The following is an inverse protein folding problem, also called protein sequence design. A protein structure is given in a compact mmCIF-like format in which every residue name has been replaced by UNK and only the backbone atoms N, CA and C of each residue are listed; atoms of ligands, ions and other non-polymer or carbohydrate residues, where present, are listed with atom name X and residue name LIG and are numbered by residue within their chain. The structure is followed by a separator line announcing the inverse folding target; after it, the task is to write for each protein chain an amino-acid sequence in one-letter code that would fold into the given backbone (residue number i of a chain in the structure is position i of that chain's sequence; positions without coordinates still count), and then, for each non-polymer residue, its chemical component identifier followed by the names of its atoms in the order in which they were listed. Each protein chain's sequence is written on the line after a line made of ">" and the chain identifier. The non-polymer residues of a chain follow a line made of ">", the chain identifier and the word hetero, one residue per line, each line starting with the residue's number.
data_IF_947213692927
#
_entry.id   IF_947213692927
#
_cell.length_a   1.000
_cell.length_b   1.000
_cell.length_c   1.000
_cell.angle_alpha   90.00
_cell.angle_beta   90.00
_cell.angle_gamma   90.00
#
_symmetry.space_group_name_H-M   'P 1'
#
loop_
_entity.id
_entity.type
_entity.pdbx_description
1 polymer ?
#
# COMPACT_ATOMS: atom_id res chain seq x y z
N UNK A 1 -6.87 17.59 -6.20
CA UNK A 1 -6.93 16.70 -7.35
C UNK A 1 -7.33 16.94 -8.48
N UNK A 2 -6.17 17.85 -9.40
CA UNK A 2 -6.60 18.50 -11.03
C UNK A 2 -5.68 18.00 -11.69
N UNK A 3 -4.83 17.58 -11.64
CA UNK A 3 -3.98 16.71 -12.42
C UNK A 3 -3.55 15.29 -12.15
N UNK A 4 -4.15 14.54 -13.20
CA UNK A 4 -4.43 13.06 -13.03
C UNK A 4 -2.59 12.60 -13.46
N UNK A 5 -1.97 13.63 -14.28
CA UNK A 5 -0.22 12.82 -14.79
C UNK A 5 0.68 13.19 -13.19
N UNK A 6 0.01 13.46 -12.11
CA UNK A 6 0.66 13.82 -10.98
C UNK A 6 0.79 12.70 -10.48
N UNK A 7 -0.90 12.18 -10.36
CA UNK A 7 -1.15 10.95 -9.97
C UNK A 7 -0.48 9.31 -10.61
N UNK A 8 -0.61 9.75 -12.08
CA UNK A 8 0.48 8.66 -12.64
C UNK A 8 1.51 8.40 -12.17
N UNK A 9 2.25 9.76 -11.83
CA UNK A 9 3.60 9.83 -11.54
C UNK A 9 4.01 9.28 -9.99
N UNK A 10 2.99 9.79 -9.65
CA UNK A 10 2.64 8.80 -7.83
C UNK A 10 2.71 7.27 -7.92
N UNK A 11 1.86 6.91 -8.53
CA UNK A 11 1.99 5.06 -8.42
C UNK A 11 3.08 4.43 -9.02
N UNK A 12 4.13 5.59 -10.05
CA UNK A 12 5.21 4.80 -10.54
C UNK A 12 6.36 5.12 -9.31
N UNK A 13 6.06 5.95 -8.75
CA UNK A 13 7.50 6.64 -7.72
C UNK A 13 6.68 5.34 -6.49
N UNK A 14 5.70 5.15 -5.81
CA UNK A 14 5.56 4.52 -4.51
C UNK A 14 6.09 2.87 -4.88
N UNK A 15 5.69 2.83 -6.03
CA UNK A 15 6.62 1.60 -6.16
C UNK A 15 8.25 1.28 -6.73
N UNK A 16 8.54 1.98 -7.24
CA UNK A 16 10.06 2.12 -7.04
C UNK A 16 10.72 2.29 -5.67
N UNK A 17 10.56 3.32 -4.69
CA UNK A 17 10.14 3.58 -3.50
C UNK A 17 10.27 2.07 -2.53
N UNK A 18 9.40 1.38 -2.81
CA UNK A 18 9.05 0.14 -1.99
C UNK A 18 10.45 -0.82 -2.52
N UNK A 19 10.33 -0.88 -4.17
CA UNK A 19 11.94 -1.24 -4.15
C UNK A 19 13.12 -1.52 -4.24
N UNK A 20 13.19 -0.24 -3.71
CA UNK A 20 14.51 0.61 -3.40
C UNK A 20 15.23 0.94 -1.92
N UNK A 21 13.87 1.13 -1.11
CA UNK A 21 14.29 1.08 0.04
C UNK A 21 13.31 0.17 1.13
N UNK A 22 12.18 -1.17 0.56
CA UNK A 22 11.78 -1.69 1.07
C UNK A 22 11.23 -3.07 0.36
N UNK A 23 12.79 -3.78 -0.21
CA UNK A 23 12.72 -5.40 -1.45
C UNK A 23 11.95 -6.00 -0.45
N UNK A 24 12.08 -6.20 0.49
CA UNK A 24 12.15 -7.70 1.71
C UNK A 24 10.33 -7.95 1.46
N UNK A 25 9.37 -6.77 1.31
CA UNK A 25 7.85 -6.71 0.76
C UNK A 25 7.47 -6.02 -1.08
N UNK A 26 8.24 -5.61 -1.69
CA UNK A 26 7.93 -4.69 -2.93
C UNK A 26 7.35 -6.01 -3.61
N UNK A 27 7.49 -7.17 -3.76
CA UNK A 27 7.00 -7.94 -4.78
C UNK A 27 5.21 -8.59 -4.33
N UNK A 28 5.33 -7.80 -2.43
CA UNK A 28 3.47 -7.77 -2.20
C UNK A 28 3.21 -6.59 -2.39
N UNK A 29 3.50 -5.54 -3.17
CA UNK A 29 3.08 -3.94 -3.14
C UNK A 29 3.00 -4.10 -5.08
N UNK A 30 1.65 -3.64 -5.75
CA UNK A 30 1.47 -3.36 -6.97
C UNK A 30 0.59 -1.93 -7.05
N UNK A 31 0.58 -1.41 -8.36
CA UNK A 31 0.11 -0.52 -8.47
C UNK A 31 -0.32 -0.47 -10.05
N UNK A 32 -1.56 -0.66 -10.36
CA UNK A 32 -1.68 -0.88 -12.09
C UNK A 32 -1.22 0.28 -13.19
N UNK A 33 -0.52 -0.54 -14.15
CA UNK A 33 0.06 -0.06 -15.18
C UNK A 33 -0.46 1.39 -15.86
N UNK A 34 0.55 2.52 -15.77
CA UNK A 34 -0.32 3.50 -15.93
C UNK A 34 -0.08 3.25 -17.78
N UNK A 35 -1.22 3.88 -18.47
CA UNK A 35 -0.90 4.18 -20.27
C UNK A 35 -0.48 5.31 -20.49
N UNK A 36 0.26 5.99 -20.53
CA UNK A 36 1.28 7.20 -20.61
C UNK A 36 0.17 7.97 -22.27
N UNK A 37 0.40 7.18 -22.92
CA UNK A 37 -0.03 7.71 -24.06
C UNK A 37 -1.39 8.37 -24.31
N UNK A 38 -2.30 7.21 -23.99
CA UNK A 38 -3.64 7.30 -23.20
C UNK A 38 -4.09 8.49 -22.16
N UNK A 39 -3.05 8.95 -21.50
CA UNK A 39 -3.16 9.75 -20.20
C UNK A 39 -3.25 11.27 -20.22
N UNK A 40 -3.73 12.09 -19.46
CA UNK A 40 -3.85 13.48 -20.33
C UNK A 40 -4.11 14.30 -18.10
N UNK A 41 -3.61 14.86 -18.26
CA UNK A 41 -4.36 15.69 -17.04
C UNK A 41 -5.55 15.55 -16.65
N UNK A 42 -6.50 15.38 -17.15
CA UNK A 42 -7.92 15.04 -16.94
C UNK A 42 -8.53 14.00 -17.19
N UNK A 43 -7.60 12.95 -17.70
CA UNK A 43 -7.74 11.67 -17.79
C UNK A 43 -6.69 10.61 -17.19
N UNK A 44 -7.43 9.84 -16.69
CA UNK A 44 -5.85 8.66 -16.29
C UNK A 44 -6.66 7.37 -16.82
N UNK A 45 -5.89 6.72 -17.59
CA UNK A 45 -5.58 5.11 -18.29
C UNK A 45 -4.94 4.36 -18.06
N UNK A 46 -5.50 3.25 -16.71
CA UNK A 46 -4.67 2.41 -16.39
C UNK A 46 -4.78 0.87 -16.43
N UNK A 47 -4.04 -0.08 -16.22
CA UNK A 47 -4.64 -1.36 -15.93
C UNK A 47 -5.32 -2.17 -15.23
N UNK A 48 -6.56 -2.39 -16.13
CA UNK A 48 -7.91 -2.98 -15.26
C UNK A 48 -7.25 -4.33 -14.20
N UNK A 49 -7.32 -4.16 -12.57
CA UNK A 49 -6.95 -5.47 -12.11
C UNK A 49 -8.04 -6.57 -11.35
N UNK A 50 -8.22 -7.70 -11.67
CA UNK A 50 -9.45 -8.17 -10.65
C UNK A 50 -8.71 -8.28 -9.50
N UNK A 51 -9.43 -7.97 -8.35
CA UNK A 51 -9.24 -8.14 -6.41
C UNK A 51 -10.19 -8.09 -5.77
N UNK A 52 -10.45 -8.65 -4.66
CA UNK A 52 -11.30 -8.00 -3.55
C UNK A 52 -11.02 -6.69 -3.15
N UNK A 53 -11.81 -6.28 -2.32
CA UNK A 53 -11.94 -5.09 -1.77
C UNK A 53 -10.88 -5.46 -0.48
N UNK A 54 -10.00 -4.92 0.23
CA UNK A 54 -9.49 -4.71 1.30
C UNK A 54 -10.45 -5.12 2.66
N UNK A 55 -11.56 -4.79 2.62
CA UNK A 55 -12.60 -4.98 3.07
C UNK A 55 -13.66 -6.12 3.34
N UNK A 56 -13.41 -6.88 2.04
CA UNK A 56 -14.36 -7.45 1.69
C UNK A 56 -13.39 -9.09 2.15
N UNK A 57 -13.94 -9.35 3.48
CA UNK A 57 -12.95 -10.32 4.69
C UNK A 57 -13.83 -12.02 3.40
N UNK A 58 -14.71 -11.99 2.79
CA UNK A 58 -15.38 -12.86 2.57
C UNK A 58 -14.76 -13.31 1.11
N UNK A 59 -14.55 -12.19 -0.18
CA UNK A 59 -14.17 -12.61 -0.94
C UNK A 59 -12.51 -13.01 -0.92
N UNK A 60 -12.20 -11.98 0.12
CA UNK A 60 -10.56 -12.45 0.28
C UNK A 60 -10.47 -13.70 0.68
N UNK A 61 -10.99 -14.27 1.91
CA UNK A 61 -11.30 -15.65 1.77
C UNK A 61 -11.46 -16.99 0.70
N UNK A 62 -12.75 -16.25 -0.13
CA UNK A 62 -12.67 -17.74 -1.21
C UNK A 62 -11.14 -17.07 -2.14
N UNK A 63 -10.33 -16.08 -2.21
CA UNK A 63 -9.38 -16.28 -2.81
C UNK A 63 -7.99 -17.50 -2.14
N UNK A 64 -8.43 -17.57 -1.47
CA UNK A 64 -7.44 -18.99 -0.41
C UNK A 64 -6.59 -17.78 0.39
N UNK A 65 -6.60 -16.36 0.54
CA UNK A 65 -6.22 -15.62 1.57
C UNK A 65 -6.46 -15.80 2.60
N UNK A 66 -5.55 -15.64 3.43
CA UNK A 66 -5.58 -14.94 5.04
C UNK A 66 -6.07 -13.88 5.31
N UNK A 67 -7.12 -13.15 6.36
CA UNK A 67 -7.54 -11.82 6.12
C UNK A 67 -6.24 -11.38 7.39
N UNK A 68 -5.66 -12.08 7.81
CA UNK A 68 -4.48 -11.43 9.13
C UNK A 68 -3.29 -10.86 8.26
N UNK A 69 -2.81 -11.80 7.04
CA UNK A 69 -2.06 -11.88 6.21
C UNK A 69 -2.26 -10.19 5.25
N UNK A 70 -3.45 -9.51 5.03
CA UNK A 70 -3.81 -8.65 4.35
C UNK A 70 -3.76 -7.81 5.42
N UNK A 71 -4.26 -7.79 6.63
CA UNK A 71 -4.29 -6.61 7.36
C UNK A 71 -2.75 -6.57 8.13
N UNK A 72 -1.94 -7.34 7.97
CA UNK A 72 -0.62 -6.97 8.58
C UNK A 72 0.44 -6.78 7.41
N UNK A 73 0.42 -6.96 5.84
CA UNK A 73 0.75 -6.27 5.03
C UNK A 73 -0.02 -5.02 4.99
N UNK A 74 -1.48 -4.47 5.12
CA UNK A 74 -1.37 -3.43 4.58
C UNK A 74 -0.50 -2.23 5.61
N UNK A 75 -0.64 -2.69 7.00
CA UNK A 75 -0.18 -1.72 8.45
C UNK A 75 1.30 -1.46 8.34
N UNK A 76 1.82 -3.31 7.40
CA UNK A 76 2.97 -2.89 7.36
C UNK A 76 4.11 -1.66 5.67
N UNK A 77 3.02 -1.72 5.08
CA UNK A 77 3.02 -0.63 3.80
C UNK A 77 2.70 0.46 4.15
N UNK A 78 2.10 1.03 5.13
CA UNK A 78 1.88 2.02 5.20
C UNK A 78 2.98 2.92 6.47
N UNK A 79 3.55 1.75 7.06
CA UNK A 79 4.87 2.37 8.02
C UNK A 79 5.75 2.04 7.25
N UNK A 80 5.89 1.57 6.62
CA UNK A 80 7.36 1.63 5.33
C UNK A 80 7.21 2.91 4.65
N UNK A 81 6.04 3.32 3.89
CA UNK A 81 5.63 5.04 3.16
C UNK A 81 6.16 5.67 4.44
N UNK A 82 5.51 5.70 5.37
CA UNK A 82 5.84 6.94 6.78
C UNK A 82 7.47 6.91 7.31
N UNK A 83 8.05 5.83 7.78
CA UNK A 83 8.96 5.70 8.32
C UNK A 83 9.86 5.57 7.45
N UNK A 84 10.00 4.97 6.72
CA UNK A 84 11.44 4.75 5.49
C UNK A 84 11.05 5.86 4.37
N UNK A 85 10.37 5.55 3.39
CA UNK A 85 10.10 6.00 2.55
C UNK A 85 10.07 7.78 2.46
N UNK A 86 9.57 8.04 3.47
CA UNK A 86 9.09 9.61 3.83
C UNK A 86 8.00 10.49 2.37
N UNK A 87 7.29 9.42 1.94
CA UNK A 87 6.65 9.56 0.76
C UNK A 87 5.49 8.80 1.02
N UNK A 88 3.96 9.75 1.63
CA UNK A 88 2.88 8.91 2.61
C UNK A 88 1.74 8.61 1.60
N UNK A 89 1.20 7.51 1.66
CA UNK A 89 -0.62 7.97 0.75
C UNK A 89 -1.08 8.41 1.53
N UNK A 90 -1.62 9.39 1.66
CA UNK A 90 -2.91 10.32 2.62
C UNK A 90 -4.06 9.93 3.19
N UNK A 91 -4.79 8.84 2.31
CA UNK A 91 -5.59 8.38 1.84
C UNK A 91 -6.01 6.76 1.85
N UNK A 92 -5.74 6.00 2.93
CA UNK A 92 -6.00 4.84 3.15
C UNK A 92 -7.26 4.21 2.79
N UNK A 93 -7.89 5.01 2.25
CA UNK A 93 -9.86 4.88 2.57
C UNK A 93 -9.53 2.75 1.80
N UNK A 94 -10.55 2.02 2.30
CA UNK A 94 -10.50 0.67 1.81
C UNK A 94 -10.97 0.45 0.26
N UNK A 95 -11.52 1.61 -0.18
CA UNK A 95 -12.27 1.51 -1.60
C UNK A 95 -10.82 1.77 -2.61
N UNK A 96 -9.63 2.23 -1.88
CA UNK A 96 -8.33 2.97 -3.07
C UNK A 96 -7.62 1.42 -2.89
N UNK A 97 -8.18 -0.01 -2.66
CA UNK A 97 -6.93 -1.00 -1.75
C UNK A 97 -7.91 -2.45 -2.35
N UNK A 98 -7.10 -3.03 -3.35
CA UNK A 98 -7.48 -4.15 -3.88
C UNK A 98 -6.29 -5.29 -3.28
N UNK A 99 -6.96 -6.57 -3.08
CA UNK A 99 -6.28 -7.81 -3.14
C UNK A 99 -6.48 -8.91 -3.89
N UNK A 100 -5.09 -9.40 -4.23
CA UNK A 100 -5.19 -10.54 -4.83
C UNK A 100 -4.01 -11.60 -4.90
N UNK A 101 -4.12 -12.98 -4.94
CA UNK A 101 -3.27 -13.98 -5.05
C UNK A 101 -1.92 -13.31 -5.78
N UNK A 102 -0.57 -13.29 -4.94
CA UNK A 102 0.36 -13.03 -6.04
C UNK A 102 0.78 -13.62 -7.56
N UNK A 103 0.45 -13.06 -8.39
CA UNK A 103 0.58 -14.14 -9.68
C UNK A 103 1.42 -15.41 -9.93
N UNK A 104 2.45 -14.71 -9.23
CA UNK A 104 4.11 -15.68 -9.46
C UNK A 104 4.08 -16.50 -8.79
N UNK A 105 2.98 -16.68 -7.38
CA UNK A 105 3.34 -17.95 -6.34
C UNK A 105 2.34 -18.81 -6.55
N UNK A 106 3.00 -20.19 -6.49
CA UNK A 106 2.22 -21.65 -6.28
C UNK A 106 1.67 -21.27 -4.72
N UNK A 107 0.85 -22.51 -4.69
CA UNK A 107 -0.61 -22.31 -3.42
C UNK A 107 0.63 -23.23 -2.62
N UNK A 108 0.66 -22.88 -1.17
CA UNK A 108 1.26 -23.13 -0.04
C UNK A 108 0.56 -24.99 0.19
N UNK A 109 1.63 -25.48 0.96
CA UNK A 109 1.16 -27.40 0.87
C UNK A 109 -0.21 -27.33 1.67
N UNK A 110 -0.43 -26.27 2.60
CA UNK A 110 -2.11 -26.03 3.36
C UNK A 110 -3.16 -25.41 1.91
N UNK A 111 -2.62 -25.26 0.61
CA UNK A 111 -3.77 -24.77 -0.46
C UNK A 111 -3.91 -22.89 0.14
N UNK A 112 -3.16 -22.55 0.86
CA UNK A 112 -2.74 -21.26 1.14
C UNK A 112 -2.22 -20.25 0.40
N UNK A 113 -2.40 -19.10 -0.31
CA UNK A 113 -1.71 -17.83 -1.29
C UNK A 113 -1.27 -16.94 -0.53
N UNK A 114 -0.09 -15.92 -0.69
CA UNK A 114 -0.10 -14.97 -0.64
C UNK A 114 -0.86 -13.93 -1.11
N UNK A 115 -1.24 -12.83 0.10
CA UNK A 115 -1.78 -11.81 -0.79
C UNK A 115 -0.59 -10.82 -1.05
N UNK A 116 -1.06 -10.22 -2.71
CA UNK A 116 -1.02 -8.30 -2.86
C UNK A 116 -1.66 -7.50 -2.96
N UNK A 117 -0.85 -6.96 -2.32
CA UNK A 117 -1.83 -5.23 -1.98
C UNK A 117 -1.73 -4.72 -3.11
N UNK A 118 -2.68 -4.06 -3.96
CA UNK A 118 -2.90 -3.42 -4.78
C UNK A 118 -3.17 -1.80 -5.15
N UNK A 119 -2.64 -1.14 -4.82
CA UNK A 119 -2.89 0.59 -4.19
C UNK A 119 -3.76 1.04 -5.92
N UNK A 120 -4.94 1.46 -5.97
CA UNK A 120 -5.71 2.34 -7.03
C UNK A 120 -5.51 3.54 -7.13
N UNK A 121 -5.73 4.64 -6.18
CA UNK A 121 -5.48 5.60 -5.99
C UNK A 121 -4.10 6.05 -5.88
N UNK A 122 -3.47 7.38 -6.25
CA UNK A 122 -2.30 7.87 -6.07
C UNK A 122 -2.89 9.37 -6.32
N UNK A 123 -4.12 10.15 -5.86
CA UNK A 123 -4.40 11.83 -6.18
C UNK A 123 -3.89 12.61 -4.56
N UNK A 124 -3.75 11.45 -3.30
CA UNK A 124 -3.33 12.18 -2.41
C UNK A 124 -1.52 11.97 -1.74
N UNK A 125 -0.66 12.21 -2.00
CA UNK A 125 0.78 12.10 -1.41
C UNK A 125 0.89 13.03 -0.91
N UNK A 126 2.42 12.71 0.15
CA UNK A 126 2.84 13.96 0.85
C UNK A 126 4.50 13.26 1.30
N UNK A 127 5.58 14.26 1.24
CA UNK A 127 6.31 14.06 1.51
C UNK A 127 6.60 14.46 2.40
N UNK A 128 7.28 13.48 3.50
CA UNK A 128 8.06 14.32 4.53
C UNK A 128 9.41 14.52 4.87
N UNK A 129 9.71 15.61 5.27
CA UNK A 129 11.60 15.59 5.47
C UNK A 129 12.00 15.02 6.60
N UNK A 130 13.00 14.31 6.65
CA UNK A 130 13.66 14.12 7.58
C UNK A 130 13.47 14.49 9.29
N UNK A 131 13.12 16.27 9.80
CA UNK A 131 12.97 16.11 10.63
C UNK A 131 11.17 15.71 11.05
N UNK A 132 10.41 16.10 9.97
CA UNK A 132 9.30 15.66 10.25
C UNK A 132 9.05 13.86 10.51
N UNK A 133 9.33 13.25 9.56
CA UNK A 133 9.60 12.09 9.75
C UNK A 133 10.03 11.38 11.05
N UNK A 134 11.24 12.08 11.56
CA UNK A 134 11.86 12.11 12.80
C UNK A 134 11.17 12.36 14.44
N UNK A 135 10.11 13.51 14.05
CA UNK A 135 9.67 13.76 15.13
C UNK A 135 8.50 13.09 15.23
N UNK A 136 7.98 12.80 14.16
CA UNK A 136 6.26 11.61 14.10
C UNK A 136 6.78 10.68 14.63
N UNK A 137 8.28 9.58 14.05
CA UNK A 137 8.43 8.93 14.67
C UNK A 137 8.66 8.51 16.08
N UNK A 138 8.83 10.02 16.61
CA UNK A 138 9.12 10.19 18.13
C UNK A 138 8.29 10.08 19.16
N UNK A 139 7.17 10.84 18.57
CA UNK A 139 5.68 10.87 18.60
C UNK A 139 5.07 9.68 19.15
N UNK A 140 4.89 8.75 18.10
CA UNK A 140 4.39 7.15 18.07
C UNK A 140 5.19 6.54 19.38
N UNK A 141 7.03 6.82 19.29
CA UNK A 141 7.33 6.28 20.12
C UNK A 141 6.64 6.40 21.64
N UNK A 142 6.74 7.56 21.42
CA UNK A 142 5.88 8.44 23.31
C UNK A 142 4.42 8.01 23.51
N UNK A 143 3.30 7.63 22.27
CA UNK A 143 2.34 7.24 22.64
C UNK A 143 2.32 5.76 23.08
N UNK A 144 3.61 4.51 22.15
CA UNK A 144 2.86 3.58 22.47
C UNK A 144 3.69 3.70 23.75
N UNK A 145 4.99 3.89 24.51
CA UNK A 145 4.91 3.48 25.50
C UNK A 145 4.43 4.17 26.60
N UNK A 146 3.53 4.98 26.38
CA UNK A 146 2.59 5.76 27.68
C UNK A 146 1.51 4.79 27.89
N UNK A 147 1.14 3.99 26.66
CA UNK A 147 0.02 3.23 26.91
C UNK A 147 0.45 1.75 27.62
N UNK A 148 1.52 1.66 27.48
CA UNK A 148 2.18 0.63 27.88
C UNK A 148 2.08 0.77 29.73
N UNK A 149 2.52 2.14 30.35
CA UNK A 149 2.85 2.65 31.75
C UNK A 149 1.15 2.51 31.88
N UNK A 150 0.20 3.13 31.27
CA UNK A 150 -1.07 2.49 32.30
C UNK A 150 -1.83 1.56 32.46
N UNK A 151 -1.05 0.57 32.43
CA UNK A 151 -1.69 -1.31 32.09
C UNK A 151 -0.47 -1.93 33.39
N UNK A 152 0.40 -1.21 33.91
CA UNK A 152 0.96 -1.88 35.26
C UNK A 152 1.11 -1.06 36.25
#
# INVERSE_FOLDING_TARGET
>A
ELDFLLEAKNSEKVLENFWKLSPHIANYIYAPKVYWNLSTSKLLIMEFVDGAQVNDVKSIRKLGIDPHEVSRLVSQAFAEMMFKHGFVHCDPHAANLLVRPVPSEKKSILGKRKPQLILIDHGLYKELDATTKFNYAALWKVLMCSLYFFHL
#
